data_IF_825351339936
#
_entry.id   IF_825351339936
#
_cell.length_a   1.000
_cell.length_b   1.000
_cell.length_c   1.000
_cell.angle_alpha   90.00
_cell.angle_beta   90.00
_cell.angle_gamma   90.00
#
_symmetry.space_group_name_H-M   'P 1'
#
loop_
_entity.id
_entity.type
_entity.pdbx_description
1 polymer ?
#
# COMPACT_ATOMS: atom_id res chain seq x y z
N UNK A 1 -6.43 -27.19 -1.59
CA UNK A 1 -6.85 -25.77 -1.64
C UNK A 1 -5.73 -24.87 -2.84
N UNK A 2 -6.25 -23.94 -3.21
CA UNK A 2 -5.69 -22.91 -4.59
C UNK A 2 -4.99 -21.71 -3.96
N UNK A 3 -3.48 -22.09 -4.27
CA UNK A 3 -2.66 -21.19 -3.85
C UNK A 3 -2.59 -20.08 -4.43
N UNK A 4 -2.67 -19.01 -3.74
CA UNK A 4 -2.62 -17.43 -4.05
C UNK A 4 -1.32 -16.24 -3.91
N UNK A 5 -0.76 -15.68 -5.13
CA UNK A 5 0.60 -15.23 -4.88
C UNK A 5 0.15 -13.70 -4.83
N UNK A 6 1.17 -12.93 -3.81
CA UNK A 6 0.98 -11.25 -3.99
C UNK A 6 2.50 -11.39 -5.04
N UNK A 7 2.36 -10.44 -5.69
CA UNK A 7 3.83 -10.02 -6.72
C UNK A 7 4.30 -8.64 -6.31
N UNK A 8 5.26 -8.07 -5.99
CA UNK A 8 5.79 -7.00 -5.60
C UNK A 8 7.45 -6.86 -5.85
N UNK A 9 6.75 -5.57 -7.07
CA UNK A 9 8.62 -5.54 -8.03
C UNK A 9 9.63 -4.76 -7.29
N UNK A 10 8.92 -4.40 -6.43
CA UNK A 10 9.13 -3.16 -5.92
C UNK A 10 10.46 -3.23 -4.97
N UNK A 11 10.20 -4.69 -4.16
CA UNK A 11 11.18 -5.50 -3.42
C UNK A 11 12.97 -5.59 -3.89
N UNK A 12 13.87 -5.19 -3.35
CA UNK A 12 14.41 -5.85 -2.45
C UNK A 12 14.83 -4.65 -1.28
N UNK A 13 14.46 -4.54 0.12
CA UNK A 13 15.09 -3.64 1.55
C UNK A 13 13.87 -3.21 1.37
N UNK A 14 12.42 -2.95 1.22
CA UNK A 14 12.14 -1.54 1.14
C UNK A 14 10.66 -2.19 2.19
N UNK A 15 10.75 -2.22 3.32
CA UNK A 15 9.78 -3.03 4.62
C UNK A 15 8.67 -2.57 4.35
N UNK A 16 8.24 -1.14 3.63
CA UNK A 16 6.97 -0.37 3.77
C UNK A 16 6.62 -1.11 2.89
N UNK A 17 7.35 -1.97 1.68
CA UNK A 17 6.62 -2.97 0.93
C UNK A 17 6.11 -3.99 1.00
N UNK A 18 6.88 -4.76 1.80
CA UNK A 18 6.44 -5.78 2.57
C UNK A 18 5.14 -5.54 3.73
N UNK A 19 5.25 -4.76 4.45
CA UNK A 19 3.95 -4.50 5.50
C UNK A 19 2.93 -3.95 4.57
N UNK A 20 2.54 -2.99 3.51
CA UNK A 20 1.70 -2.95 2.71
C UNK A 20 1.03 -4.40 2.29
N UNK A 21 2.11 -5.57 1.85
CA UNK A 21 2.10 -6.29 0.90
C UNK A 21 1.01 -7.56 2.28
N UNK A 22 1.59 -7.79 3.29
CA UNK A 22 1.29 -8.65 4.53
C UNK A 22 -0.26 -7.69 4.88
N UNK A 23 -0.61 -6.41 5.13
CA UNK A 23 -1.57 -5.74 5.75
C UNK A 23 -2.81 -6.00 4.45
N UNK A 24 -2.70 -5.97 3.37
CA UNK A 24 -3.31 -6.13 2.17
C UNK A 24 -3.62 -7.49 1.76
N UNK A 25 -3.18 -8.42 1.68
CA UNK A 25 -3.08 -9.79 1.83
C UNK A 25 -2.97 -11.21 2.36
N UNK A 26 -2.34 -10.76 3.67
CA UNK A 26 -1.66 -11.80 4.48
C UNK A 26 -0.78 -12.62 4.17
N UNK A 27 0.29 -11.93 3.35
CA UNK A 27 1.34 -12.91 2.91
C UNK A 27 2.58 -11.79 3.19
N UNK A 28 3.55 -12.31 3.64
CA UNK A 28 4.89 -11.17 3.54
C UNK A 28 5.91 -12.07 2.25
N UNK A 29 6.29 -10.75 1.43
CA UNK A 29 7.07 -11.27 0.24
C UNK A 29 8.28 -11.58 0.56
N UNK A 30 8.93 -12.84 0.16
CA UNK A 30 10.24 -13.21 0.10
C UNK A 30 11.42 -11.95 -0.47
N UNK A 31 12.27 -12.72 -0.75
CA UNK A 31 13.89 -11.71 -0.98
C UNK A 31 13.25 -11.29 -2.54
N UNK A 32 12.52 -12.54 -3.48
CA UNK A 32 11.86 -12.49 -5.21
C UNK A 32 11.47 -11.33 -4.92
N UNK A 33 10.50 -11.25 -4.04
CA UNK A 33 9.28 -9.83 -3.98
C UNK A 33 7.96 -10.94 -4.00
N UNK A 34 8.12 -12.55 -4.14
CA UNK A 34 6.49 -12.99 -3.78
C UNK A 34 6.35 -13.15 -3.08
N UNK A 35 5.32 -13.35 -2.64
CA UNK A 35 4.30 -14.08 -1.15
C UNK A 35 3.33 -14.56 -1.40
N UNK A 36 3.39 -15.67 -0.71
CA UNK A 36 1.86 -16.43 -0.74
C UNK A 36 1.34 -16.11 0.20
N UNK A 37 -0.06 -16.12 -0.18
CA UNK A 37 -0.74 -15.13 0.34
C UNK A 37 -2.58 -15.47 0.82
N UNK A 38 -3.35 -15.26 1.53
CA UNK A 38 -5.05 -15.46 2.01
C UNK A 38 -5.81 -14.87 0.93
N UNK A 39 -5.47 -13.89 0.42
CA UNK A 39 -6.37 -12.88 -0.50
C UNK A 39 -5.62 -12.49 -1.09
N UNK A 40 -6.14 -12.16 -2.63
CA UNK A 40 -5.86 -11.15 -3.43
C UNK A 40 -6.82 -9.94 -3.67
N UNK A 41 -8.07 -9.91 -3.30
CA UNK A 41 -9.38 -8.55 -3.24
C UNK A 41 -8.88 -7.44 -3.10
N UNK A 42 -7.89 -7.14 -1.92
CA UNK A 42 -7.94 -5.80 -2.06
C UNK A 42 -5.99 -5.26 -3.11
N UNK A 43 -5.55 -5.80 -3.81
CA UNK A 43 -4.45 -5.08 -4.38
C UNK A 43 -4.85 -4.20 -4.93
N UNK A 44 -6.16 -4.23 -5.87
CA UNK A 44 -6.30 -2.97 -6.72
C UNK A 44 -6.59 -1.52 -5.79
N UNK A 45 -6.02 -1.79 -4.49
CA UNK A 45 -6.48 -0.83 -4.27
C UNK A 45 -4.29 0.04 -3.53
N UNK A 46 -3.85 -1.25 -3.94
CA UNK A 46 -2.31 -1.33 -3.47
C UNK A 46 -1.27 -0.11 -4.33
N UNK A 47 -0.52 0.75 -3.26
CA UNK A 47 0.63 1.40 -3.75
C UNK A 47 1.97 0.46 -4.69
N UNK A 48 2.44 -0.75 -3.96
CA UNK A 48 3.31 -0.98 -4.44
C UNK A 48 3.42 -2.39 -4.65
N UNK A 49 2.03 -3.20 -3.88
CA UNK A 49 1.62 -4.68 -4.61
C UNK A 49 1.02 -3.89 -6.10
N UNK A 50 1.67 -5.31 -6.86
CA UNK A 50 1.48 -5.23 -8.47
C UNK A 50 0.40 -5.94 -8.83
N UNK A 51 0.18 -7.67 -8.50
CA UNK A 51 -0.52 -8.16 -9.56
C UNK A 51 -0.99 -9.55 -7.88
N UNK A 52 -1.96 -10.22 -8.18
CA UNK A 52 -2.35 -10.94 -7.23
C UNK A 52 -2.56 -12.35 -8.22
N UNK A 53 -2.24 -13.11 -7.85
CA UNK A 53 -2.27 -14.38 -9.38
C UNK A 53 -2.77 -15.89 -7.93
N UNK A 54 -3.58 -16.75 -8.83
CA UNK A 54 -4.28 -17.87 -8.61
C UNK A 54 -2.79 -18.70 -9.36
N UNK A 55 -2.10 -19.52 -8.40
CA UNK A 55 -0.69 -19.97 -8.91
C UNK A 55 -0.97 -21.37 -9.63
N UNK A 56 -0.84 -21.82 -10.62
CA UNK A 56 -0.80 -22.82 -11.52
C UNK A 56 0.57 -23.41 -11.47
N UNK A 57 1.46 -23.25 -11.51
CA UNK A 57 2.75 -23.61 -11.29
C UNK A 57 3.90 -23.03 -10.78
N UNK A 58 4.78 -23.76 -10.48
CA UNK A 58 6.04 -22.73 -9.89
C UNK A 58 7.50 -23.91 -10.20
N UNK A 59 8.57 -23.32 -10.53
CA UNK A 59 9.96 -24.27 -10.59
C UNK A 59 10.84 -23.64 -10.45
N UNK A 60 12.49 -23.69 -10.66
CA UNK A 60 13.49 -23.52 -10.58
C UNK A 60 14.29 -23.25 -12.18
N UNK A 61 13.80 -24.23 -13.04
CA UNK A 61 14.16 -23.87 -14.30
C UNK A 61 12.50 -24.47 -15.61
N UNK A 62 12.77 -23.13 -16.47
CA UNK A 62 11.30 -23.35 -17.55
C UNK A 62 11.15 -24.74 -17.61
N UNK A 63 12.10 -25.76 -18.41
CA UNK A 63 11.76 -26.94 -18.96
C UNK A 63 10.62 -27.63 -17.73
N UNK A 64 11.19 -27.50 -16.07
CA UNK A 64 10.17 -28.30 -15.70
C UNK A 64 9.23 -27.67 -15.19
N UNK A 65 8.66 -26.19 -15.13
CA UNK A 65 7.88 -25.15 -14.95
C UNK A 65 6.73 -25.43 -16.29
N UNK A 66 7.22 -26.23 -17.66
CA UNK A 66 6.44 -26.18 -18.67
C UNK A 66 5.57 -27.65 -18.71
N UNK A 67 6.34 -28.58 -18.32
CA UNK A 67 6.50 -29.69 -17.43
C UNK A 67 4.77 -29.77 -16.70
N UNK A 68 5.21 -29.06 -15.81
CA UNK A 68 4.08 -29.14 -14.70
C UNK A 68 2.59 -27.99 -15.40
N UNK A 69 2.91 -27.02 -15.62
CA UNK A 69 1.87 -26.38 -16.92
C UNK A 69 0.99 -27.58 -17.76
N UNK A 70 1.43 -28.39 -18.27
CA UNK A 70 1.40 -29.36 -19.63
C UNK A 70 0.31 -30.31 -18.77
N UNK A 71 0.47 -30.62 -17.50
CA UNK A 71 0.41 -32.09 -16.92
C UNK A 71 -0.96 -31.39 -16.43
N UNK A 72 -1.17 -29.85 -15.67
CA UNK A 72 -2.33 -29.88 -14.47
C UNK A 72 -2.97 -29.42 -15.90
N UNK A 73 -4.75 -29.38 -15.20
CA UNK A 73 -6.35 -29.12 -15.95
C UNK A 73 -6.52 -27.63 -15.42
N UNK A 74 -6.89 -26.76 -15.84
CA UNK A 74 -6.99 -25.20 -15.66
C UNK A 74 -7.73 -25.15 -16.83
N UNK A 75 -8.77 -23.90 -16.27
CA UNK A 75 -9.42 -23.16 -17.84
C UNK A 75 -8.46 -21.92 -18.41
N UNK A 76 -8.88 -22.49 -19.69
CA UNK A 76 -7.51 -21.87 -20.39
C UNK A 76 -8.22 -21.46 -21.91
N UNK A 77 -9.32 -21.38 -21.90
CA UNK A 77 -10.00 -21.12 -23.54
C UNK A 77 -9.59 -19.84 -23.39
N UNK A 78 -9.13 -19.12 -24.73
CA UNK A 78 -8.75 -17.83 -25.22
C UNK A 78 -8.16 -16.84 -24.10
N UNK A 79 -6.83 -17.62 -24.18
CA UNK A 79 -6.01 -16.99 -22.95
C UNK A 79 -5.06 -16.13 -23.46
N UNK A 80 -3.85 -15.34 -22.69
CA UNK A 80 -2.64 -14.56 -22.54
C UNK A 80 -1.97 -14.45 -21.87
N UNK A 81 -1.00 -14.63 -21.90
CA UNK A 81 0.59 -14.59 -21.41
C UNK A 81 1.33 -13.76 -21.14
N UNK A 82 0.75 -12.66 -20.07
CA UNK A 82 2.07 -11.58 -20.09
C UNK A 82 3.43 -12.27 -18.91
N UNK A 83 4.37 -11.41 -19.13
CA UNK A 83 5.80 -11.73 -18.35
C UNK A 83 6.21 -10.61 -17.59
N UNK A 84 6.69 -10.64 -16.45
CA UNK A 84 7.27 -9.95 -15.64
C UNK A 84 8.59 -10.84 -14.94
N UNK A 85 9.60 -9.90 -14.98
CA UNK A 85 10.84 -10.10 -14.50
C UNK A 85 11.08 -9.08 -13.50
N UNK A 86 11.61 -10.00 -12.27
CA UNK A 86 11.96 -9.63 -10.89
C UNK A 86 13.54 -9.25 -10.44
N UNK A 87 14.28 -10.36 -11.58
CA UNK A 87 15.72 -10.12 -11.45
C UNK A 87 16.29 -10.43 -12.85
N UNK A 88 17.63 -9.64 -13.26
CA UNK A 88 18.16 -9.65 -14.19
C UNK A 88 18.91 -10.72 -14.28
N UNK A 89 19.30 -11.50 -12.97
CA UNK A 89 20.06 -12.45 -13.29
C UNK A 89 19.70 -13.81 -13.38
N UNK A 90 18.17 -14.23 -13.71
CA UNK A 90 17.92 -15.15 -14.48
C UNK A 90 17.77 -15.29 -15.96
N UNK A 91 18.31 -16.28 -16.51
CA UNK A 91 18.67 -16.30 -18.06
C UNK A 91 17.28 -16.55 -19.04
N UNK A 92 16.12 -16.59 -18.50
CA UNK A 92 14.90 -17.10 -18.67
C UNK A 92 14.64 -15.74 -19.93
N UNK A 93 14.40 -16.25 -21.26
CA UNK A 93 14.03 -14.79 -22.07
C UNK A 93 12.66 -14.98 -22.54
N UNK A 94 12.04 -13.79 -22.35
CA UNK A 94 10.75 -13.35 -22.12
C UNK A 94 9.76 -14.18 -23.54
N UNK A 95 10.23 -14.20 -24.21
CA UNK A 95 10.05 -14.83 -26.23
C UNK A 95 9.86 -16.18 -26.07
N UNK A 96 10.87 -16.75 -25.63
CA UNK A 96 11.19 -18.53 -25.66
C UNK A 96 10.38 -19.11 -24.53
N UNK A 97 9.94 -18.39 -23.02
CA UNK A 97 9.10 -18.63 -22.23
C UNK A 97 7.86 -18.80 -22.47
N UNK A 98 7.66 -18.05 -22.64
CA UNK A 98 6.12 -17.30 -23.19
C UNK A 98 5.29 -18.16 -24.55
N UNK A 99 6.33 -18.29 -25.76
CA UNK A 99 6.04 -19.47 -26.35
C UNK A 99 5.81 -20.78 -26.21
N UNK A 100 6.71 -21.12 -24.98
CA UNK A 100 7.34 -22.84 -24.31
C UNK A 100 5.67 -23.02 -24.11
N UNK A 101 5.56 -21.95 -22.88
CA UNK A 101 4.21 -22.05 -22.15
C UNK A 101 2.95 -22.50 -22.44
N UNK A 102 2.58 -21.13 -24.34
CA UNK A 102 1.70 -21.07 -24.75
C UNK A 102 1.45 -22.56 -25.50
N UNK A 103 2.52 -23.37 -25.84
CA UNK A 103 2.72 -24.59 -26.50
C UNK A 103 2.04 -25.88 -25.57
N UNK A 104 2.49 -25.58 -24.21
CA UNK A 104 1.86 -26.14 -22.89
C UNK A 104 0.35 -26.44 -22.97
N UNK A 105 0.02 -25.07 -23.26
CA UNK A 105 -1.43 -24.75 -22.60
C UNK A 105 -2.61 -25.74 -24.05
N UNK A 106 -3.10 -26.95 -23.75
CA UNK A 106 -3.91 -26.90 -24.99
C UNK A 106 -5.30 -26.04 -25.29
N UNK A 107 -4.95 -24.68 -25.98
CA UNK A 107 -5.87 -23.93 -26.26
C UNK A 107 -5.43 -22.85 -27.08
N UNK A 108 -6.59 -22.45 -27.63
CA UNK A 108 -6.15 -21.17 -28.71
C UNK A 108 -5.70 -19.12 -27.89
N UNK A 109 -4.35 -19.26 -28.25
CA UNK A 109 -3.87 -17.40 -27.65
C UNK A 109 -4.92 -16.22 -28.13
N UNK A 110 -5.49 -15.32 -27.45
CA UNK A 110 -6.07 -14.88 -27.49
C UNK A 110 -5.20 -13.32 -27.62
N UNK A 111 -4.20 -12.73 -28.25
CA UNK A 111 -4.14 -11.41 -27.41
C UNK A 111 -4.31 -10.03 -27.35
N UNK A 112 -5.51 -10.24 -27.81
CA UNK A 112 -6.31 -8.43 -28.03
C UNK A 112 -7.09 -8.93 -27.26
N UNK A 113 -8.30 -9.67 -26.51
CA UNK A 113 -9.48 -9.49 -25.59
C UNK A 113 -9.32 -11.18 -24.53
N UNK A 114 -8.31 -11.51 -24.33
CA UNK A 114 -8.17 -12.74 -23.45
C UNK A 114 -9.32 -12.84 -22.45
N UNK A 115 -10.19 -14.26 -22.02
CA UNK A 115 -10.63 -14.13 -20.92
C UNK A 115 -9.70 -15.22 -19.77
N UNK A 116 -8.84 -15.26 -20.37
CA UNK A 116 -7.65 -15.69 -19.19
C UNK A 116 -6.65 -14.77 -19.24
N UNK A 117 -5.90 -14.37 -18.13
CA UNK A 117 -5.00 -13.61 -18.05
C UNK A 117 -3.94 -14.41 -17.49
N UNK A 118 -2.91 -14.94 -17.81
CA UNK A 118 -1.56 -15.45 -17.10
C UNK A 118 -0.61 -14.61 -17.23
N UNK A 119 0.41 -14.69 -15.58
CA UNK A 119 1.48 -14.15 -15.53
C UNK A 119 2.54 -14.68 -15.50
N UNK A 120 3.27 -15.14 -16.32
CA UNK A 120 4.92 -15.54 -16.03
C UNK A 120 5.69 -14.96 -15.52
N UNK A 121 6.32 -15.18 -14.06
CA UNK A 121 6.91 -14.06 -13.23
C UNK A 121 8.15 -15.00 -12.93
N UNK A 122 9.38 -14.25 -13.10
CA UNK A 122 10.72 -14.43 -13.13
C UNK A 122 11.56 -13.81 -12.53
N UNK A 123 11.95 -14.46 -11.14
CA UNK A 123 12.50 -13.93 -10.20
C UNK A 123 14.29 -15.02 -10.49
N UNK A 124 14.69 -14.50 -9.32
CA UNK A 124 16.59 -14.81 -9.48
C UNK A 124 16.30 -16.28 -9.68
N UNK A 125 15.77 -17.34 -8.36
CA UNK A 125 16.11 -18.28 -8.37
C UNK A 125 14.89 -19.10 -8.65
N UNK A 126 13.79 -18.21 -8.74
CA UNK A 126 12.42 -19.41 -9.26
C UNK A 126 11.51 -18.56 -10.39
N UNK A 127 11.05 -19.40 -10.99
CA UNK A 127 9.51 -18.92 -11.96
C UNK A 127 8.40 -19.68 -11.38
N UNK A 128 7.34 -18.83 -11.42
CA UNK A 128 6.05 -19.20 -10.97
C UNK A 128 4.92 -18.40 -12.16
N UNK A 129 4.35 -19.46 -12.59
CA UNK A 129 2.76 -18.96 -13.61
C UNK A 129 2.01 -19.53 -12.84
N UNK A 130 0.85 -18.15 -13.27
CA UNK A 130 -0.67 -17.98 -12.23
C UNK A 130 -1.04 -17.36 -13.09
N UNK A 131 -2.83 -17.81 -12.80
CA UNK A 131 -3.80 -16.83 -13.36
C UNK A 131 -4.16 -15.18 -12.83
N UNK A 132 -3.71 -14.15 -13.50
CA UNK A 132 -3.73 -13.05 -12.78
C UNK A 132 -5.51 -12.57 -11.93
N UNK A 133 -6.06 -12.52 -10.82
CA UNK A 133 -6.96 -12.48 -10.38
C UNK A 133 -7.32 -11.01 -10.25
N UNK A 134 -5.90 -10.43 -9.58
CA UNK A 134 -6.72 -8.72 -9.29
C UNK A 134 -5.01 -8.06 -9.88
N UNK A 135 -4.91 -6.90 -10.03
CA UNK A 135 -3.72 -6.01 -10.07
C UNK A 135 -4.08 -4.30 -9.21
N UNK A 136 -2.97 -3.62 -9.12
CA UNK A 136 -3.03 -2.19 -8.52
C UNK A 136 -3.69 -1.53 -9.89
N UNK A 137 -5.24 -0.66 -9.68
CA UNK A 137 -5.45 0.35 -10.49
C UNK A 137 -4.49 0.99 -10.47
N UNK A 138 -3.48 1.71 -10.07
CA UNK A 138 -2.77 2.91 -10.36
C UNK A 138 -3.57 4.02 -9.68
N UNK A 139 -5.00 4.01 -9.05
CA UNK A 139 -5.52 5.10 -9.42
C UNK A 139 -4.67 6.25 -8.25
N UNK A 140 -3.67 6.37 -7.73
CA UNK A 140 -3.17 7.09 -6.83
C UNK A 140 -2.69 8.21 -8.01
N UNK A 141 -2.20 7.47 -8.76
CA UNK A 141 -1.49 8.33 -10.09
C UNK A 141 -2.15 9.93 -10.45
N UNK A 142 -3.38 9.30 -10.28
CA UNK A 142 -3.92 11.33 -10.80
C UNK A 142 -4.24 11.86 -10.12
N UNK A 143 -3.83 11.62 -8.38
CA UNK A 143 -3.52 12.68 -7.89
C UNK A 143 -2.04 13.39 -7.72
N UNK A 144 -1.49 13.14 -8.49
CA UNK A 144 0.14 13.66 -8.66
C UNK A 144 -0.16 14.69 -9.72
N UNK A 145 -1.22 14.95 -10.24
CA UNK A 145 -1.92 16.02 -10.92
C UNK A 145 -2.56 17.53 -10.06
N UNK A 146 -2.71 17.05 -8.48
CA UNK A 146 -3.18 18.03 -7.75
C UNK A 146 -2.53 19.66 -8.49
N UNK A 147 -3.80 20.40 -7.87
CA UNK A 147 -3.07 22.24 -8.87
C UNK A 147 -2.72 22.74 -7.69
N UNK A 148 -2.98 22.56 -6.75
CA UNK A 148 -2.15 22.68 -5.07
C UNK A 148 -0.75 22.46 -4.34
N UNK A 149 0.56 22.28 -4.70
CA UNK A 149 1.24 21.49 -3.46
C UNK A 149 2.55 22.74 -3.14
N UNK A 150 2.92 21.70 -2.53
CA UNK A 150 4.41 22.37 -1.71
C UNK A 150 5.41 21.89 -1.65
N UNK A 151 6.43 21.94 -1.45
CA UNK A 151 8.01 20.84 -1.76
C UNK A 151 7.71 20.09 -0.58
N UNK A 152 6.73 20.05 0.24
CA UNK A 152 7.09 18.97 1.85
C UNK A 152 5.63 18.36 1.72
N UNK A 153 4.98 18.30 -0.17
CA UNK A 153 3.50 17.61 -0.43
C UNK A 153 3.90 16.02 -0.35
N UNK A 154 3.42 15.05 0.27
CA UNK A 154 3.50 13.81 0.37
C UNK A 154 3.44 13.30 -1.27
N UNK A 155 4.40 12.72 -2.13
CA UNK A 155 3.86 11.79 -2.94
C UNK A 155 2.68 11.00 -2.70
N UNK A 156 1.58 10.82 -3.88
CA UNK A 156 0.35 10.49 -3.89
C UNK A 156 0.54 9.03 -3.49
N UNK A 157 1.79 8.36 -4.22
CA UNK A 157 1.48 7.04 -4.19
C UNK A 157 2.23 6.14 -2.67
N UNK A 158 2.67 7.30 -1.82
CA UNK A 158 3.24 7.18 -0.36
C UNK A 158 2.32 7.10 0.50
N UNK A 159 1.25 8.36 -0.21
CA UNK A 159 -0.34 9.13 0.90
C UNK A 159 -0.52 7.46 0.89
N UNK A 160 -0.82 7.09 -0.39
CA UNK A 160 -1.66 5.34 -0.27
C UNK A 160 -0.97 4.24 0.37
N UNK A 161 0.05 4.08 0.52
CA UNK A 161 0.72 3.31 1.11
C UNK A 161 0.57 3.33 2.75
N UNK A 162 0.62 4.57 3.16
CA UNK A 162 0.01 5.07 4.28
C UNK A 162 -1.62 4.17 4.95
N UNK A 163 -2.38 4.95 3.91
CA UNK A 163 -3.58 4.21 4.29
C UNK A 163 -3.54 2.75 4.34
N UNK A 164 -3.02 2.35 3.12
CA UNK A 164 -3.04 0.98 3.47
C UNK A 164 -2.54 0.07 4.44
N UNK A 165 -1.62 0.49 5.00
CA UNK A 165 -1.01 0.10 6.62
C UNK A 165 -2.04 0.65 7.56
N UNK A 166 -3.01 1.15 7.12
CA UNK A 166 -4.14 1.33 8.43
C UNK A 166 -5.10 0.49 8.33
N UNK A 167 -5.39 0.43 7.26
CA UNK A 167 -6.65 -0.66 6.45
C UNK A 167 -6.52 -2.05 5.97
N UNK A 168 -7.16 -3.11 6.26
CA UNK A 168 -8.19 -3.16 7.25
C UNK A 168 -7.69 -3.13 8.78
N UNK A 169 -8.29 -2.76 10.10
CA UNK A 169 -9.84 -2.81 10.16
C UNK A 169 -10.15 -1.17 9.84
N UNK A 170 -9.39 0.01 9.63
CA UNK A 170 -9.50 1.24 9.25
C UNK A 170 -10.59 1.80 8.49
N UNK A 171 -11.68 2.70 8.85
CA UNK A 171 -13.06 2.73 8.11
C UNK A 171 -13.12 4.44 7.96
N UNK A 172 -12.65 4.65 9.45
CA UNK A 172 -12.62 6.49 9.25
C UNK A 172 -10.95 6.93 9.64
N UNK A 173 -10.57 8.06 8.87
CA UNK A 173 -9.10 8.19 8.98
C UNK A 173 -9.14 9.61 9.51
N UNK A 174 -8.21 10.19 10.44
CA UNK A 174 -7.92 11.74 10.49
C UNK A 174 -7.02 12.18 10.48
N UNK A 175 -6.44 12.72 9.47
CA UNK A 175 -5.20 13.60 9.28
C UNK A 175 -5.53 15.05 9.76
N UNK A 176 -4.89 15.34 11.31
CA UNK A 176 -4.30 16.71 12.01
C UNK A 176 -3.67 17.48 11.40
N UNK A 177 -3.03 17.02 10.39
CA UNK A 177 -1.93 17.94 9.76
C UNK A 177 -1.93 18.18 8.41
N UNK A 178 -2.78 18.34 7.86
CA UNK A 178 -3.76 17.62 6.21
C UNK A 178 -2.32 18.36 5.55
N UNK A 179 -2.15 19.78 5.71
CA UNK A 179 -1.49 20.40 4.37
C UNK A 179 -2.55 20.57 2.92
N UNK A 180 -1.60 19.86 1.93
CA UNK A 180 -2.38 20.44 1.08
C UNK A 180 -2.81 19.82 0.34
N UNK A 181 -3.23 18.23 1.27
CA UNK A 181 -4.62 17.29 1.18
C UNK A 181 -4.13 16.03 0.40
N UNK A 182 -3.23 15.65 0.60
CA UNK A 182 -2.47 14.44 -0.02
C UNK A 182 -3.11 13.18 0.57
N UNK A 183 -3.18 13.24 1.59
CA UNK A 183 -3.88 11.51 2.76
C UNK A 183 -5.09 11.55 2.38
N UNK A 184 -5.94 13.05 2.42
CA UNK A 184 -7.41 13.42 2.23
C UNK A 184 -7.66 13.14 1.01
N UNK A 185 -7.26 13.51 -0.19
CA UNK A 185 -7.32 12.87 -1.40
C UNK A 185 -7.40 10.74 -1.78
N UNK A 186 -6.32 10.52 -1.34
CA UNK A 186 -6.45 8.63 -1.41
C UNK A 186 -7.37 8.56 -0.26
N UNK A 187 -7.30 9.00 0.46
CA UNK A 187 -8.42 8.25 1.77
C UNK A 187 -9.79 8.36 1.24
N UNK A 188 -10.24 9.39 0.29
CA UNK A 188 -11.16 9.68 -0.41
C UNK A 188 -11.58 8.94 -1.64
N UNK A 189 -10.43 8.86 -2.33
CA UNK A 189 -10.09 7.75 -3.70
C UNK A 189 -10.57 6.24 -3.04
N UNK A 190 -10.21 5.87 -1.79
CA UNK A 190 -10.45 4.49 -1.55
C UNK A 190 -11.77 4.14 -0.84
N UNK A 191 -12.63 5.13 -0.74
CA UNK A 191 -14.08 5.64 -0.11
C UNK A 191 -14.03 5.27 1.18
N UNK A 192 -12.77 5.81 2.17
CA UNK A 192 -12.72 6.41 3.68
C UNK A 192 -13.62 7.41 4.17
N UNK A 193 -14.16 7.60 5.14
CA UNK A 193 -14.36 8.16 5.81
C UNK A 193 -13.17 9.21 6.46
N UNK A 194 -13.25 10.26 5.77
CA UNK A 194 -12.13 11.51 6.22
C UNK A 194 -12.29 12.55 6.56
N UNK A 195 -11.97 12.82 7.66
CA UNK A 195 -12.11 14.10 8.06
C UNK A 195 -9.94 15.15 8.13
N UNK A 196 -10.21 15.78 7.41
CA UNK A 196 -8.41 16.81 7.99
C UNK A 196 -8.65 18.06 8.55
N UNK A 197 -7.34 18.38 9.29
CA UNK A 197 -7.24 19.57 10.27
C UNK A 197 -6.07 20.51 9.85
N UNK A 198 -6.31 21.23 9.82
CA UNK A 198 -4.52 22.01 10.22
C UNK A 198 -4.82 23.32 10.58
N UNK A 199 -3.39 23.81 11.28
CA UNK A 199 -3.64 25.13 12.04
C UNK A 199 -3.57 26.64 10.95
N UNK A 200 -2.97 26.27 9.77
CA UNK A 200 -2.93 27.01 8.93
C UNK A 200 -4.39 27.52 7.55
N UNK A 201 -4.51 28.17 7.99
CA UNK A 201 -5.80 28.74 7.03
C UNK A 201 -5.55 28.88 5.41
N UNK A 202 -4.39 29.08 5.45
CA UNK A 202 -3.80 28.56 3.51
C UNK A 202 -3.81 27.29 3.02
N UNK A 203 -3.40 26.35 4.21
CA UNK A 203 -3.47 25.16 3.97
C UNK A 203 -4.79 24.39 4.11
N UNK A 204 -5.52 24.63 4.63
CA UNK A 204 -6.66 24.19 4.89
C UNK A 204 -7.13 24.80 3.87
N UNK A 205 -7.68 25.78 2.81
CA UNK A 205 -7.60 26.21 1.69
C UNK A 205 -7.26 25.83 0.37
N UNK A 206 -6.47 25.62 0.27
CA UNK A 206 -5.96 24.43 -0.90
C UNK A 206 -6.22 23.01 -0.88
N UNK A 207 -5.75 22.61 0.51
CA UNK A 207 -6.73 21.17 0.83
C UNK A 207 -8.25 21.25 0.33
N UNK A 208 -8.88 21.79 0.76
CA UNK A 208 -10.28 21.76 0.18
C UNK A 208 -10.17 22.00 -1.68
N UNK A 209 -9.35 23.08 -2.05
CA UNK A 209 -9.48 22.99 -3.63
C UNK A 209 -8.89 21.86 -4.61
N UNK A 210 -8.00 21.66 -3.76
CA UNK A 210 -7.28 20.14 -4.03
C UNK A 210 -8.51 18.69 -4.12
N UNK A 211 -9.15 18.62 -2.98
CA UNK A 211 -10.38 18.04 -3.11
C UNK A 211 -11.69 18.22 -3.81
N UNK A 212 -12.18 19.79 -4.32
CA UNK A 212 -12.94 19.79 -5.25
C UNK A 212 -12.21 19.74 -6.45
N UNK A 213 -11.49 19.87 -6.59
CA UNK A 213 -11.04 19.56 -8.47
C UNK A 213 -10.82 17.91 -8.70
N UNK A 214 -10.77 16.92 -7.69
CA UNK A 214 -10.99 15.84 -7.94
C UNK A 214 -12.62 15.50 -7.67
N UNK A 215 -13.47 16.05 -7.42
CA UNK A 215 -14.61 16.08 -6.83
C UNK A 215 -15.07 15.52 -5.72
N UNK A 216 -14.45 15.32 -5.01
CA UNK A 216 -14.16 14.56 -3.65
C UNK A 216 -14.69 15.88 -2.71
N UNK A 217 -15.58 14.70 -1.39
CA UNK A 217 -16.55 15.87 -0.43
C UNK A 217 -15.93 15.17 0.99
N UNK A 218 -14.56 16.12 1.49
CA UNK A 218 -13.96 15.70 2.86
C UNK A 218 -13.97 16.94 3.37
N UNK A 219 -14.47 16.86 4.82
CA UNK A 219 -14.34 17.87 5.79
C UNK A 219 -12.62 17.94 5.83
N UNK A 220 -12.31 19.53 5.75
CA UNK A 220 -11.45 20.05 6.05
C UNK A 220 -11.59 21.51 7.52
N UNK A 221 -11.05 20.85 8.39
CA UNK A 221 -11.14 21.99 9.28
C UNK A 221 -10.10 23.01 9.69
N UNK A 222 -10.67 24.28 10.06
CA UNK A 222 -8.91 24.84 10.40
C UNK A 222 -9.05 24.93 12.16
N UNK A 223 -8.03 23.74 12.50
CA UNK A 223 -8.01 23.79 13.94
C UNK A 223 -6.30 23.23 14.28
N UNK A 224 -6.16 23.15 15.73
CA UNK A 224 -4.89 22.93 16.13
C UNK A 224 -5.20 21.16 16.43
N UNK A 225 -4.23 20.84 15.79
CA UNK A 225 -4.15 18.88 16.09
C UNK A 225 -3.90 18.61 17.42
N UNK A 226 -3.65 19.80 18.33
CA UNK A 226 -3.87 19.25 20.05
C UNK A 226 -4.95 19.24 20.88
N UNK A 227 -6.48 20.16 19.83
CA UNK A 227 -7.43 20.53 20.58
C UNK A 227 -8.87 19.93 20.11
N UNK A 228 -8.29 18.91 18.88
CA UNK A 228 -9.51 18.30 18.37
C UNK A 228 -10.24 17.02 19.61
N UNK A 229 -11.40 16.80 18.98
CA UNK A 229 -12.25 16.28 19.84
C UNK A 229 -13.05 14.92 19.09
N UNK A 230 -13.04 14.07 18.74
CA UNK A 230 -13.14 13.16 18.15
C UNK A 230 -12.54 11.75 17.82
N UNK A 231 -13.08 10.39 17.64
CA UNK A 231 -12.66 9.21 17.66
C UNK A 231 -13.14 8.69 16.35
N UNK A 232 -11.76 8.44 15.48
CA UNK A 232 -11.60 7.60 14.64
C UNK A 232 -11.11 6.16 14.52
N UNK A 233 -10.62 5.47 13.23
CA UNK A 233 -10.42 3.89 13.50
C UNK A 233 -8.35 4.00 13.51
N UNK A 234 -8.03 5.27 12.45
CA UNK A 234 -7.06 5.50 12.99
C UNK A 234 -6.73 7.08 12.85
N UNK A 235 -5.55 7.76 13.17
CA UNK A 235 -4.56 8.80 12.46
C UNK A 235 -3.66 8.54 11.50
N UNK A 236 -3.60 9.27 10.41
CA UNK A 236 -2.15 9.03 9.75
C UNK A 236 -2.22 10.49 9.32
N UNK A 237 -1.10 10.71 9.34
CA UNK A 237 -0.51 12.15 8.96
C UNK A 237 0.92 12.38 8.80
N UNK A 238 1.43 13.17 8.23
CA UNK A 238 2.25 14.04 7.57
C UNK A 238 3.16 14.85 8.82
N UNK A 239 3.82 14.50 10.30
CA UNK A 239 3.68 15.43 10.99
C UNK A 239 4.57 16.33 10.62
N UNK A 240 4.11 17.79 10.91
CA UNK A 240 5.25 19.09 10.98
C UNK A 240 6.41 18.66 11.37
N UNK A 241 7.56 18.92 10.31
CA UNK A 241 9.22 18.89 10.01
C UNK A 241 9.98 19.40 9.62
N UNK A 242 11.23 19.88 9.32
CA UNK A 242 11.93 20.49 8.70
C UNK A 242 12.34 21.80 8.60
N UNK A 243 13.36 22.66 7.55
CA UNK A 243 13.26 23.68 7.89
C UNK A 243 11.99 24.77 7.64
N UNK A 244 11.05 24.07 7.21
CA UNK A 244 10.22 25.30 7.16
C UNK A 244 8.79 25.21 7.83
N UNK A 245 9.14 24.03 8.49
CA UNK A 245 7.89 24.06 9.92
C UNK A 245 8.45 24.84 10.86
N UNK A 246 8.20 25.82 11.63
CA UNK A 246 8.25 26.51 12.85
C UNK A 246 8.20 25.43 13.59
N UNK A 247 8.36 24.72 14.56
CA UNK A 247 7.75 23.35 14.92
C UNK A 247 8.64 24.19 16.61
N UNK A 248 7.47 24.19 17.73
CA UNK A 248 8.17 24.81 18.83
C UNK A 248 8.62 22.98 19.44
N UNK A 249 9.27 23.40 20.51
CA UNK A 249 9.67 22.42 21.92
C UNK A 249 8.51 21.48 22.30
N UNK A 250 8.29 20.54 22.56
CA UNK A 250 7.37 19.68 22.61
C UNK A 250 5.99 20.03 22.01
N UNK A 251 5.49 20.20 21.01
CA UNK A 251 4.79 20.69 19.94
C UNK A 251 4.65 18.74 19.27
N UNK A 252 5.52 18.68 18.74
CA UNK A 252 5.11 16.86 18.27
C UNK A 252 4.67 16.00 19.59
N UNK A 253 5.46 16.31 20.37
CA UNK A 253 4.85 15.68 21.71
C UNK A 253 3.20 15.71 22.06
N UNK A 254 2.86 16.94 21.88
CA UNK A 254 1.39 17.48 22.41
C UNK A 254 0.59 16.63 21.18
N UNK A 255 0.95 16.79 19.52
CA UNK A 255 0.24 16.60 18.65
C UNK A 255 0.46 14.48 19.11
N UNK A 256 1.36 13.89 19.17
CA UNK A 256 1.13 12.28 19.37
C UNK A 256 0.49 12.15 20.58
N UNK A 257 0.56 12.97 21.55
CA UNK A 257 -0.55 12.77 22.85
C UNK A 257 -1.74 12.58 22.53
N UNK A 258 -2.29 13.59 21.58
CA UNK A 258 -3.31 13.91 21.60
C UNK A 258 -4.10 12.68 20.56
N UNK A 259 -2.87 12.38 19.39
CA UNK A 259 -3.85 11.53 18.54
C UNK A 259 -3.95 10.30 19.07
N UNK A 260 -2.92 9.83 19.87
CA UNK A 260 -3.09 8.58 20.73
C UNK A 260 -4.40 8.37 21.41
N UNK A 261 -5.35 9.53 21.65
CA UNK A 261 -6.82 9.43 22.43
C UNK A 261 -8.00 9.58 21.45
N UNK A 262 -7.23 9.49 20.08
CA UNK A 262 -8.41 10.24 19.25
C UNK A 262 -8.53 9.02 18.30
N UNK A 263 -7.19 7.60 18.47
CA UNK A 263 -7.56 7.02 17.50
C UNK A 263 -6.60 5.02 18.25
N UNK A 264 -6.84 4.35 17.85
CA UNK A 264 -6.44 2.88 18.55
C UNK A 264 -4.99 2.37 17.21
N UNK A 265 -5.05 3.23 16.75
CA UNK A 265 -3.68 3.16 15.28
C UNK A 265 -3.33 4.01 14.97
N UNK A 266 -1.49 4.58 14.96
CA UNK A 266 -1.36 6.03 14.58
C UNK A 266 -0.30 5.44 13.58
N UNK A 267 -0.51 6.09 11.83
CA UNK A 267 0.67 6.04 11.24
C UNK A 267 0.91 7.84 10.96
N UNK A 268 2.17 7.64 11.09
CA UNK A 268 3.09 9.09 11.11
C UNK A 268 4.40 8.85 10.35
N UNK A 269 4.27 10.04 9.44
CA UNK A 269 5.59 10.32 8.59
C UNK A 269 6.35 11.57 9.72
N UNK A 270 7.94 11.29 9.63
CA UNK A 270 8.62 12.35 10.57
C UNK A 270 9.83 12.36 9.78
N UNK A 271 10.31 13.58 10.58
CA UNK A 271 11.95 13.72 9.73
C UNK A 271 13.07 13.31 10.39
N UNK A 272 12.85 12.77 11.68
CA UNK A 272 13.79 12.42 12.81
C UNK A 272 13.03 11.15 13.29
N UNK A 273 13.68 10.33 14.22
CA UNK A 273 13.43 9.06 14.95
C UNK A 273 12.57 10.11 16.30
N UNK A 274 11.04 9.76 16.48
CA UNK A 274 10.40 9.60 17.07
C UNK A 274 9.86 8.55 18.23
N UNK A 275 10.70 7.64 18.17
CA UNK A 275 10.54 6.72 19.00
C UNK A 275 10.07 6.41 20.23
N UNK A 276 10.86 7.45 20.77
CA UNK A 276 10.92 8.09 22.49
C UNK A 276 9.41 8.54 22.35
N UNK A 277 8.56 9.38 21.98
CA UNK A 277 8.08 10.40 21.81
C UNK A 277 6.41 9.64 21.75
N UNK A 278 6.71 8.08 21.19
CA UNK A 278 5.22 7.87 20.65
C UNK A 278 5.12 7.24 21.31
N UNK A 279 5.87 6.28 22.26
CA UNK A 279 6.10 5.67 23.92
C UNK A 279 5.84 6.60 24.76
N UNK A 280 6.51 7.69 24.83
CA UNK A 280 5.51 8.68 26.16
C UNK A 280 4.62 9.56 25.45
N UNK A 281 3.98 9.03 24.54
CA UNK A 281 2.31 9.29 24.06
C UNK A 281 1.61 8.36 24.37
N UNK A 282 2.17 6.92 24.99
CA UNK A 282 0.92 6.22 25.18
C UNK A 282 1.28 4.76 24.20
N UNK A 283 2.24 4.91 22.78
CA UNK A 283 2.03 4.19 21.89
C UNK A 283 2.59 3.07 22.41
N UNK A 284 2.45 1.51 21.82
CA UNK A 284 2.72 0.25 21.67
C UNK A 284 3.06 -0.07 20.49
N UNK A 285 3.93 -1.26 20.13
CA UNK A 285 3.90 -1.99 18.96
C UNK A 285 4.13 -1.37 17.78
N UNK A 286 5.07 -0.36 17.67
CA UNK A 286 5.80 0.52 17.31
C UNK A 286 6.71 -0.42 15.98
N UNK A 287 6.19 -0.24 14.90
CA UNK A 287 6.93 -0.75 13.62
C UNK A 287 7.46 0.51 13.07
N UNK A 288 8.72 0.69 12.41
CA UNK A 288 9.07 1.66 11.96
C UNK A 288 9.93 1.49 10.40
N UNK A 289 9.27 2.04 9.42
CA UNK A 289 9.80 2.20 7.91
C UNK A 289 10.82 3.08 7.81
N UNK A 290 11.33 3.04 6.81
CA UNK A 290 12.57 3.94 6.15
C UNK A 290 12.13 4.25 4.55
N UNK A 291 11.86 5.19 4.10
CA UNK A 291 11.41 5.52 2.62
C UNK A 291 12.64 6.44 2.29
N UNK A 292 13.29 6.29 1.51
CA UNK A 292 14.56 7.50 0.83
C UNK A 292 14.25 8.27 -0.14
N UNK A 293 14.30 9.57 0.01
CA UNK A 293 14.38 10.69 -0.58
C UNK A 293 15.89 10.97 -0.91
N UNK A 294 15.61 11.72 -2.16
CA UNK A 294 16.50 12.22 -2.97
C UNK A 294 17.62 12.87 -1.66
N UNK A 295 19.06 13.26 -1.97
CA UNK A 295 19.91 14.06 -1.04
C UNK A 295 19.84 13.38 0.58
N UNK A 296 19.94 12.17 0.65
CA UNK A 296 20.53 11.76 1.91
C UNK A 296 19.44 12.02 3.26
N UNK A 297 17.94 12.67 2.95
CA UNK A 297 17.00 12.71 3.29
C UNK A 297 16.00 11.43 3.24
N UNK A 298 15.97 11.33 4.33
CA UNK A 298 14.89 9.74 4.52
C UNK A 298 13.90 10.32 5.34
N UNK A 299 12.36 9.61 4.96
CA UNK A 299 11.31 10.01 5.80
C UNK A 299 11.37 8.52 6.59
N UNK A 300 11.06 8.68 7.99
CA UNK A 300 10.57 7.65 8.42
C UNK A 300 8.93 7.63 9.01
N UNK A 301 8.42 6.12 8.61
CA UNK A 301 7.34 5.98 8.91
C UNK A 301 7.03 5.06 10.14
N UNK A 302 5.99 5.61 10.58
CA UNK A 302 6.03 4.33 11.96
C UNK A 302 4.33 4.12 11.90
N UNK A 303 3.86 3.15 12.34
CA UNK A 303 3.00 2.55 12.34
C UNK A 303 2.94 2.01 13.98
N UNK A 304 2.07 2.11 15.05
CA UNK A 304 1.81 2.18 16.50
C UNK A 304 0.37 2.09 16.54
N UNK A 305 0.43 1.28 17.75
CA UNK A 305 -1.21 0.94 18.52
C UNK A 305 -0.86 1.99 19.82
N UNK A 306 -2.20 2.64 20.02
CA UNK A 306 -2.47 3.17 21.36
C UNK A 306 -2.93 2.30 22.34
N UNK A 307 -1.66 2.47 23.72
CA UNK A 307 -2.62 2.40 24.86
C UNK A 307 -4.04 2.54 25.54
N UNK A 308 -4.73 3.31 25.08
CA UNK A 308 -5.71 4.00 25.04
C UNK A 308 -6.95 3.13 24.82
N UNK A 309 -6.66 2.07 24.03
CA UNK A 309 -8.06 1.49 23.20
C UNK A 309 -7.80 -0.20 23.60
N UNK A 310 -8.51 -0.99 24.23
CA UNK A 310 -8.62 -2.44 23.95
C UNK A 310 -8.60 -3.01 22.70
N UNK A 311 -7.87 -4.17 22.42
CA UNK A 311 -7.81 -4.72 21.67
C UNK A 311 -8.91 -5.28 20.86
N UNK A 312 -9.86 -5.15 21.78
CA UNK A 312 -11.47 -5.71 21.30
C UNK A 312 -11.54 -5.04 19.23
N UNK A 313 -11.07 -3.65 19.24
CA UNK A 313 -11.43 -2.44 18.02
C UNK A 313 -10.52 -3.01 16.97
N UNK A 314 -9.43 -3.93 16.86
CA UNK A 314 -8.37 -4.24 15.85
C UNK A 314 -8.14 -5.88 15.62
N UNK A 315 -9.45 -6.41 15.94
CA UNK A 315 -9.20 -7.89 15.52
C UNK A 315 -9.13 -8.06 14.24
N UNK A 316 -8.28 -8.74 13.78
CA UNK A 316 -7.76 -8.95 12.01
C UNK A 316 -9.35 -9.38 11.32
N UNK A 317 -9.72 -8.96 10.19
CA UNK A 317 -10.59 -9.26 9.35
C UNK A 317 -11.36 -10.66 9.77
N UNK A 318 -11.98 -11.57 10.11
CA UNK A 318 -12.61 -12.69 9.19
C UNK A 318 -12.85 -12.57 7.96
N UNK A 319 -11.88 -13.22 7.18
CA UNK A 319 -11.72 -13.48 5.84
C UNK A 319 -12.58 -14.50 5.00
N UNK A 320 -13.70 -14.55 5.95
CA UNK A 320 -14.58 -15.95 5.77
C UNK A 320 -15.65 -15.46 5.11
N UNK A 321 -16.06 -14.43 4.90
CA UNK A 321 -17.58 -13.50 4.26
C UNK A 321 -17.26 -13.08 2.67
N UNK A 322 -16.66 -13.88 2.15
CA UNK A 322 -17.23 -13.55 0.46
C UNK A 322 -17.31 -13.88 -0.37
N UNK A 323 -18.10 -15.23 -0.49
CA UNK A 323 -17.94 -16.25 -1.58
C UNK A 323 -18.74 -15.58 -2.85
#
# INVERSE_FOLDING_TARGET
>A
MTELLAVCPHLPGNELVAAECENLTGGIPDTEGVAFCQTVGRISQAAYVQTGLRLIAQAEALPELVRQVSERQFPADDFRIEYLRLSDQNPVKWKTAVVALADAIKAFPNLDVPRHRFLLVVGKDHLWFGEILAETSHSYRRHDAKPYRTSSSLPSRLARALLNLAAPPAQSILDPCCGTGSILLEAACLGLQAVGADRNPRMVHLSRRNLAHFGYAVEVRLADARELSMTVDAVVTDLPYGKFSKVKSGEIQAILNQSARLAPLGIFVAGGDLTAELRHAGYQDIALFYVRKRNDFSRLIYRARSGYFSDDRLTPLDLHNEA
#
